data_IF_796149635587
#
_entry.id   IF_796149635587
#
_cell.length_a   1.000
_cell.length_b   1.000
_cell.length_c   1.000
_cell.angle_alpha   90.00
_cell.angle_beta   90.00
_cell.angle_gamma   90.00
#
_symmetry.space_group_name_H-M   'P 1'
#
loop_
_entity.id
_entity.type
_entity.pdbx_description
1 polymer ?
#
# COMPACT_ATOMS: atom_id res chain seq x y z
N UNK A 1 22.66 -31.23 19.25
CA UNK A 1 21.39 -31.22 17.82
C UNK A 1 21.23 -30.22 17.58
N UNK A 2 22.40 -29.33 16.40
CA UNK A 2 21.73 -27.76 16.05
C UNK A 2 21.44 -27.77 15.06
N UNK A 3 20.99 -28.65 14.52
CA UNK A 3 20.76 -29.00 12.59
C UNK A 3 19.43 -29.07 12.52
N UNK A 4 17.96 -29.41 13.80
CA UNK A 4 16.87 -29.23 13.51
C UNK A 4 16.68 -27.70 13.91
N UNK A 5 16.76 -26.98 13.48
CA UNK A 5 16.42 -25.47 13.62
C UNK A 5 16.74 -24.72 12.45
N UNK A 6 17.19 -25.20 11.27
CA UNK A 6 16.91 -24.64 10.23
C UNK A 6 16.33 -24.81 8.77
N UNK A 7 15.65 -25.51 8.99
CA UNK A 7 14.00 -25.77 7.57
C UNK A 7 13.13 -25.43 8.26
N UNK A 8 12.19 -24.25 8.11
CA UNK A 8 10.93 -23.93 8.36
C UNK A 8 10.03 -25.03 7.03
N UNK A 9 10.07 -26.36 7.73
CA UNK A 9 8.79 -26.88 6.77
C UNK A 9 7.51 -26.71 7.20
N UNK A 10 6.86 -26.39 6.26
CA UNK A 10 5.47 -26.91 6.33
C UNK A 10 4.84 -27.91 6.49
N UNK A 11 4.11 -27.87 7.89
CA UNK A 11 3.91 -29.71 8.42
C UNK A 11 2.77 -29.74 7.78
N UNK A 12 1.91 -28.81 7.71
CA UNK A 12 0.18 -28.72 7.37
C UNK A 12 -0.47 -27.55 6.86
N UNK A 13 -1.21 -27.75 5.99
CA UNK A 13 -2.32 -26.39 5.45
C UNK A 13 -3.31 -26.68 5.22
N UNK A 14 -4.50 -25.79 5.55
CA UNK A 14 -6.10 -25.79 5.16
C UNK A 14 -6.24 -25.93 3.85
N UNK A 15 -7.34 -26.68 3.42
CA UNK A 15 -7.93 -27.12 2.35
C UNK A 15 -8.70 -26.30 1.50
N UNK A 16 -8.57 -25.87 0.55
CA UNK A 16 -10.28 -25.63 -0.10
C UNK A 16 -10.03 -25.77 -1.51
N UNK A 17 -11.41 -26.00 -1.37
CA UNK A 17 -11.72 -26.24 -3.30
C UNK A 17 -11.35 -24.72 -4.15
N UNK A 18 -11.62 -23.73 -3.66
CA UNK A 18 -11.27 -22.71 -4.56
C UNK A 18 -10.55 -21.59 -3.36
N UNK A 19 -10.33 -20.56 -4.50
CA UNK A 19 -9.68 -18.96 -3.71
C UNK A 19 -10.25 -18.13 -4.66
N UNK A 20 -10.89 -16.97 -3.97
CA UNK A 20 -11.51 -15.96 -4.86
C UNK A 20 -11.04 -15.07 -4.30
N UNK A 21 -10.92 -14.07 -5.09
CA UNK A 21 -10.37 -12.48 -4.43
C UNK A 21 -11.42 -12.05 -3.69
N UNK A 22 -11.27 -11.26 -2.79
CA UNK A 22 -12.59 -10.24 -1.41
C UNK A 22 -13.07 -11.45 -1.36
N UNK A 23 -12.97 -13.20 -1.00
CA UNK A 23 -14.16 -13.52 -0.88
C UNK A 23 -13.41 -14.56 0.20
N UNK A 24 -14.09 -14.94 1.64
CA UNK A 24 -13.10 -15.55 2.83
C UNK A 24 -13.43 -16.86 2.01
N UNK A 25 -12.36 -17.57 2.10
CA UNK A 25 -12.17 -19.08 1.62
C UNK A 25 -13.44 -19.59 2.39
N UNK A 26 -13.73 -21.33 2.16
CA UNK A 26 -14.35 -22.26 2.95
C UNK A 26 -13.46 -23.25 2.82
N UNK A 27 -12.98 -23.52 4.41
CA UNK A 27 -11.96 -24.47 4.25
C UNK A 27 -12.39 -25.38 4.32
N UNK A 28 -11.87 -26.71 4.06
CA UNK A 28 -12.82 -28.53 4.61
C UNK A 28 -11.82 -28.30 5.92
N UNK A 29 -12.46 -29.42 6.70
CA UNK A 29 -12.34 -29.82 8.13
C UNK A 29 -11.16 -30.62 7.79
N UNK A 30 -10.59 -31.16 6.84
CA UNK A 30 -9.35 -31.54 7.33
C UNK A 30 -8.00 -30.69 6.02
N UNK A 31 -7.18 -31.09 6.87
CA UNK A 31 -5.81 -30.27 6.34
C UNK A 31 -5.36 -31.19 5.65
N UNK A 32 -4.26 -30.63 4.59
CA UNK A 32 -3.67 -30.91 4.05
C UNK A 32 -2.24 -31.19 4.75
N UNK A 33 -1.55 -32.78 5.37
CA UNK A 33 -0.11 -32.98 6.00
C UNK A 33 0.69 -33.61 5.23
N UNK A 34 -0.39 -33.97 3.32
CA UNK A 34 0.87 -35.22 3.03
C UNK A 34 2.27 -33.98 2.54
N UNK A 35 4.08 -33.98 2.43
CA UNK A 35 4.14 -32.85 2.04
C UNK A 35 4.75 -32.68 0.06
N UNK A 36 3.81 -33.55 -0.33
CA UNK A 36 3.73 -33.94 -1.99
C UNK A 36 2.34 -33.07 -1.78
N UNK A 37 1.29 -32.68 -1.14
CA UNK A 37 0.27 -32.33 -1.68
C UNK A 37 -0.11 -31.04 -1.23
N UNK A 38 0.68 -31.02 -0.13
CA UNK A 38 1.30 -29.01 0.56
C UNK A 38 1.53 -27.95 -0.63
N UNK A 39 2.52 -28.48 -1.73
CA UNK A 39 2.48 -27.35 -2.38
C UNK A 39 1.47 -27.17 -3.53
N UNK A 40 0.41 -28.44 -4.02
CA UNK A 40 -0.55 -28.04 -4.82
C UNK A 40 -1.35 -27.43 -4.08
N UNK A 41 -1.95 -27.68 -3.00
CA UNK A 41 -2.46 -26.78 -2.12
C UNK A 41 -2.53 -25.49 -2.00
N UNK A 42 -1.17 -24.82 -1.90
CA UNK A 42 -0.41 -23.44 -1.88
C UNK A 42 -0.61 -23.24 -3.36
N UNK A 43 -0.42 -23.97 -4.43
CA UNK A 43 -0.10 -23.41 -5.88
C UNK A 43 -1.96 -22.25 -5.85
N UNK A 44 -2.96 -23.23 -5.51
CA UNK A 44 -4.00 -23.19 -5.44
C UNK A 44 -4.46 -21.37 -5.57
N UNK A 45 -3.65 -20.68 -3.87
CA UNK A 45 -3.44 -19.65 -3.25
C UNK A 45 -3.37 -18.39 -4.88
N UNK A 46 -2.02 -19.07 -5.34
CA UNK A 46 -1.19 -17.96 -6.04
C UNK A 46 -1.56 -18.08 -7.46
N UNK A 47 -2.10 -19.22 -7.81
CA UNK A 47 -2.90 -19.10 -9.37
C UNK A 47 -4.00 -18.11 -9.46
N UNK A 48 -4.57 -17.76 -7.91
CA UNK A 48 -5.60 -16.86 -8.21
C UNK A 48 -5.46 -15.76 -7.72
N UNK A 49 -3.79 -15.12 -7.01
CA UNK A 49 -3.16 -14.26 -6.98
C UNK A 49 -2.84 -13.77 -8.19
N UNK A 50 -1.99 -14.80 -8.98
CA UNK A 50 -1.31 -13.97 -10.06
C UNK A 50 -2.31 -13.90 -11.20
N UNK A 51 -3.41 -14.73 -11.64
CA UNK A 51 -4.19 -14.67 -12.51
C UNK A 51 -4.12 -13.34 -13.18
N UNK A 52 -4.57 -13.17 -14.59
CA UNK A 52 -5.13 -11.95 -15.34
C UNK A 52 -6.07 -11.46 -14.23
N UNK A 53 -6.30 -10.09 -14.26
CA UNK A 53 -7.50 -9.68 -12.97
C UNK A 53 -7.75 -9.03 -14.60
N UNK A 54 -9.03 -9.33 -14.50
CA UNK A 54 -10.26 -9.06 -15.68
C UNK A 54 -10.67 -7.70 -15.07
N UNK A 55 -10.67 -6.81 -15.73
CA UNK A 55 -10.90 -5.17 -15.57
C UNK A 55 -12.18 -5.10 -16.68
N UNK A 56 -13.40 -4.82 -15.83
CA UNK A 56 -14.10 -3.83 -16.07
C UNK A 56 -14.61 -3.20 -17.07
N UNK A 57 -14.12 -2.85 -18.43
CA UNK A 57 -13.83 -1.62 -19.14
C UNK A 57 -14.75 -0.78 -19.00
N UNK A 58 -15.84 -1.28 -19.31
CA UNK A 58 -17.28 -0.38 -19.46
C UNK A 58 -17.62 0.03 -17.77
N UNK A 59 -17.01 -0.41 -16.91
CA UNK A 59 -17.33 0.40 -15.59
C UNK A 59 -16.18 1.43 -15.45
N UNK A 60 -14.81 0.99 -15.86
CA UNK A 60 -13.82 1.79 -15.71
C UNK A 60 -14.31 3.13 -16.88
N UNK A 61 -14.53 3.12 -17.95
CA UNK A 61 -15.03 4.32 -18.52
C UNK A 61 -16.06 5.32 -18.25
N UNK A 62 -17.36 4.35 -17.32
CA UNK A 62 -18.44 5.37 -16.58
C UNK A 62 -17.33 6.09 -15.50
N UNK A 63 -16.84 5.67 -14.72
CA UNK A 63 -16.55 6.27 -13.85
C UNK A 63 -15.82 7.21 -14.33
N UNK A 64 -14.91 7.13 -15.30
CA UNK A 64 -13.71 8.30 -15.81
C UNK A 64 -14.56 9.61 -16.58
N UNK A 65 -15.88 8.64 -17.06
CA UNK A 65 -17.00 10.21 -17.79
C UNK A 65 -17.01 10.60 -16.64
N UNK A 66 -17.52 10.11 -15.36
CA UNK A 66 -18.48 10.87 -14.16
C UNK A 66 -17.30 11.88 -13.70
N UNK A 67 -16.21 11.30 -13.71
CA UNK A 67 -14.97 11.55 -12.87
C UNK A 67 -14.69 13.35 -13.54
N UNK A 68 -14.43 13.12 -15.28
CA UNK A 68 -14.90 14.44 -16.21
C UNK A 68 -15.91 15.56 -16.02
N UNK A 69 -16.95 14.90 -15.82
CA UNK A 69 -18.15 15.33 -15.25
C UNK A 69 -17.92 16.07 -14.31
N UNK A 70 -17.49 15.77 -13.07
CA UNK A 70 -17.22 16.25 -11.99
C UNK A 70 -16.49 17.24 -12.14
N UNK A 71 -15.14 17.33 -12.80
CA UNK A 71 -14.25 17.79 -13.04
C UNK A 71 -14.49 19.48 -13.63
N UNK A 72 -15.67 18.89 -14.69
CA UNK A 72 -16.07 20.01 -15.55
C UNK A 72 -17.27 20.96 -14.46
N UNK A 73 -17.77 20.19 -13.89
CA UNK A 73 -18.89 20.84 -12.70
C UNK A 73 -18.37 21.91 -11.41
N UNK A 74 -16.78 21.77 -11.35
CA UNK A 74 -15.74 22.72 -10.57
C UNK A 74 -15.73 21.82 -9.35
N UNK A 75 -15.71 20.72 -9.50
CA UNK A 75 -15.35 19.85 -7.95
C UNK A 75 -13.60 19.23 -8.16
N UNK A 76 -13.41 19.38 -9.49
CA UNK A 76 -11.98 19.38 -9.82
C UNK A 76 -10.98 19.94 -9.01
N UNK A 77 -9.59 19.98 -9.25
CA UNK A 77 -8.51 20.92 -8.97
C UNK A 77 -8.93 22.65 -9.89
N UNK A 78 -9.11 23.18 -9.07
CA UNK A 78 -9.24 24.89 -9.85
C UNK A 78 -8.03 24.54 -10.98
N UNK A 79 -7.84 25.46 -11.48
CA UNK A 79 -6.85 25.83 -12.54
C UNK A 79 -5.62 27.09 -11.56
N UNK A 80 -5.98 27.25 -10.57
CA UNK A 80 -4.91 28.15 -9.84
C UNK A 80 -4.49 27.00 -9.00
N UNK A 81 -5.41 26.20 -8.49
CA UNK A 81 -4.63 25.02 -7.82
C UNK A 81 -3.64 24.22 -8.38
N UNK A 82 -3.92 23.88 -9.47
CA UNK A 82 -2.47 22.95 -10.45
C UNK A 82 -1.38 24.11 -10.71
N UNK A 83 -1.55 25.53 -10.98
CA UNK A 83 -0.23 26.37 -11.45
C UNK A 83 0.43 26.37 -9.82
N UNK A 84 -0.56 26.74 -8.82
CA UNK A 84 0.14 26.22 -8.01
C UNK A 84 1.04 24.96 -7.43
N UNK A 85 0.52 24.03 -7.49
CA UNK A 85 1.16 22.59 -7.31
C UNK A 85 2.83 22.38 -8.65
N UNK A 86 1.97 23.19 -10.00
CA UNK A 86 3.16 22.92 -10.52
C UNK A 86 4.55 24.22 -10.14
N UNK A 87 4.27 24.86 -9.63
CA UNK A 87 4.92 25.87 -9.43
C UNK A 87 6.58 25.57 -8.54
N UNK A 88 7.45 25.92 -8.74
CA UNK A 88 8.92 25.80 -8.16
C UNK A 88 8.69 26.03 -6.45
N UNK A 89 8.98 25.05 -5.09
CA UNK A 89 8.73 25.19 -3.58
C UNK A 89 9.56 26.06 -3.52
N UNK A 90 8.57 27.03 -2.71
CA UNK A 90 9.74 28.23 -2.23
C UNK A 90 10.13 28.24 -0.83
N UNK A 91 10.92 29.15 -0.27
CA UNK A 91 11.50 29.49 1.14
C UNK A 91 10.61 29.47 2.17
N UNK A 92 9.08 30.24 1.68
CA UNK A 92 8.13 30.19 2.52
C UNK A 92 7.27 28.53 2.99
N UNK A 93 7.46 28.42 2.10
CA UNK A 93 6.69 26.76 1.56
C UNK A 93 7.53 26.19 3.14
N UNK A 94 8.90 25.97 2.74
CA UNK A 94 9.69 25.47 3.32
C UNK A 94 9.76 25.76 5.06
N UNK A 95 9.61 27.38 5.29
CA UNK A 95 9.62 27.74 6.13
C UNK A 95 8.75 26.92 7.35
N UNK A 96 7.59 27.52 6.80
CA UNK A 96 5.94 26.70 7.45
C UNK A 96 5.97 25.52 7.84
N UNK A 97 6.62 24.87 6.88
CA UNK A 97 7.03 23.00 7.37
C UNK A 97 7.89 22.81 8.49
N UNK A 98 8.52 23.58 8.17
CA UNK A 98 9.69 23.62 9.96
C UNK A 98 9.36 24.08 10.76
N UNK A 99 8.40 25.15 10.92
CA UNK A 99 7.82 25.72 11.99
C UNK A 99 6.35 24.37 12.52
N UNK A 100 5.95 23.50 11.56
CA UNK A 100 4.82 22.85 12.21
C UNK A 100 5.51 21.57 12.92
N UNK A 101 6.93 21.50 12.40
CA UNK A 101 7.35 19.71 12.60
C UNK A 101 6.95 19.50 13.94
N UNK A 102 6.51 18.15 14.79
CA UNK A 102 6.59 17.87 16.02
C UNK A 102 7.47 17.68 16.67
N UNK A 103 7.51 17.71 18.01
CA UNK A 103 9.26 17.96 18.77
C UNK A 103 8.78 16.75 19.50
N UNK A 104 9.84 16.15 19.98
CA UNK A 104 9.86 14.87 20.97
C UNK A 104 9.50 13.67 20.05
N UNK A 105 9.65 13.27 18.69
CA UNK A 105 9.49 12.33 18.02
C UNK A 105 11.06 11.99 18.02
N UNK A 106 11.47 10.16 17.87
CA UNK A 106 12.75 10.34 17.91
C UNK A 106 13.43 10.25 16.59
N UNK A 107 14.71 10.44 16.12
CA UNK A 107 14.94 10.69 15.15
C UNK A 107 15.28 9.63 13.92
N UNK A 108 15.06 10.21 12.80
CA UNK A 108 15.48 9.15 11.61
C UNK A 108 16.07 8.67 11.77
N UNK A 109 16.63 7.70 10.42
CA UNK A 109 18.22 7.16 10.29
C UNK A 109 19.03 8.10 9.95
N UNK A 110 18.79 9.23 10.16
CA UNK A 110 19.71 10.43 9.51
C UNK A 110 20.31 10.54 11.31
N UNK A 111 19.91 10.38 12.21
CA UNK A 111 19.81 11.13 13.33
C UNK A 111 19.20 12.22 13.72
N UNK A 112 18.80 13.29 12.97
CA UNK A 112 18.42 14.09 13.12
C UNK A 112 17.20 14.38 13.58
N UNK A 113 17.28 15.12 14.90
CA UNK A 113 15.92 15.68 15.85
C UNK A 113 15.21 16.85 14.75
N UNK A 114 13.53 16.71 15.13
CA UNK A 114 13.06 17.69 14.18
C UNK A 114 13.38 19.35 14.83
N UNK A 115 13.76 18.95 16.47
CA UNK A 115 13.89 20.66 16.88
C UNK A 115 14.69 21.23 15.97
N UNK A 116 15.89 20.71 15.22
CA UNK A 116 17.00 20.94 14.31
C UNK A 116 15.99 21.84 13.12
N UNK A 117 15.13 21.55 12.73
CA UNK A 117 15.27 21.69 11.30
C UNK A 117 14.02 23.26 12.19
N UNK A 118 12.91 22.86 13.18
CA UNK A 118 11.90 23.91 13.83
C UNK A 118 13.17 25.25 13.68
N UNK A 119 14.18 24.94 14.38
CA UNK A 119 14.99 26.58 14.81
C UNK A 119 16.06 27.14 13.78
N UNK A 120 16.06 26.20 12.52
CA UNK A 120 16.82 27.20 11.15
C UNK A 120 16.04 27.90 11.05
N UNK A 121 14.82 28.00 10.57
CA UNK A 121 14.27 29.15 10.18
C UNK A 121 14.59 30.74 11.37
N UNK A 122 14.67 30.51 12.54
CA UNK A 122 14.83 31.50 13.41
C UNK A 122 17.02 32.18 13.31
N UNK A 123 17.23 31.48 12.94
CA UNK A 123 19.13 31.68 13.34
C UNK A 123 19.11 32.08 12.12
N UNK A 124 18.54 32.19 10.62
CA UNK A 124 19.11 32.72 9.10
C UNK A 124 17.92 33.89 9.14
#
# INVERSE_FOLDING_TARGET
>A
NKDKAKQQWINEVKRTDSWEEGVEPDFSPQNVTQPKEIPEELAKYYRMLFREKVTQRTEARRLLSRMTEERKSGKGLSRASREEMDAPISEDEIYSVMETLPVGKQAGPDRIPNIVFRMLPKLL
#
